data_IF_468405014463
#
_entry.id   IF_468405014463
#
_cell.length_a   1.000
_cell.length_b   1.000
_cell.length_c   1.000
_cell.angle_alpha   90.00
_cell.angle_beta   90.00
_cell.angle_gamma   90.00
#
_symmetry.space_group_name_H-M   'P 1'
#
loop_
_entity.id
_entity.type
_entity.pdbx_description
1 polymer ?
#
# COMPACT_ATOMS: atom_id res chain seq x y z
N UNK A 1 -9.66 19.08 22.57
CA UNK A 1 -9.69 17.97 20.85
C UNK A 1 -8.85 17.25 20.38
N UNK A 2 -7.17 18.50 20.65
CA UNK A 2 -6.03 17.82 20.11
C UNK A 2 -5.47 16.45 20.75
N UNK A 3 -5.65 17.34 22.23
CA UNK A 3 -5.02 15.76 23.18
C UNK A 3 -5.72 14.45 22.84
N UNK A 4 -7.11 14.57 23.00
CA UNK A 4 -7.58 13.36 22.62
C UNK A 4 -7.45 13.10 21.77
N UNK A 5 -7.88 13.50 20.27
CA UNK A 5 -6.63 12.31 19.13
C UNK A 5 -6.03 12.19 19.69
N UNK A 6 -5.11 12.88 19.84
CA UNK A 6 -3.54 12.70 20.13
C UNK A 6 -3.65 11.34 20.94
N UNK A 7 -3.88 11.41 21.99
CA UNK A 7 -4.09 9.86 23.30
C UNK A 7 -4.39 8.71 22.09
N UNK A 8 -5.51 8.70 21.25
CA UNK A 8 -6.35 7.53 20.18
C UNK A 8 -5.15 7.53 19.50
N UNK A 9 -4.34 8.52 18.63
CA UNK A 9 -3.16 8.45 17.81
C UNK A 9 -2.02 7.22 18.30
N UNK A 10 -1.90 7.53 19.67
CA UNK A 10 -0.32 7.04 20.21
C UNK A 10 -0.72 5.67 20.34
N UNK A 11 -2.19 5.68 21.28
CA UNK A 11 -2.27 4.07 21.64
C UNK A 11 -3.43 3.36 20.35
N UNK A 12 -3.13 3.86 19.46
CA UNK A 12 -3.28 2.92 18.11
C UNK A 12 -2.30 2.71 17.72
N UNK A 13 -1.02 3.89 17.45
CA UNK A 13 0.12 3.09 17.22
C UNK A 13 0.55 2.32 18.04
N UNK A 14 0.77 2.06 18.98
CA UNK A 14 1.34 1.22 19.89
C UNK A 14 0.72 -0.33 20.18
N UNK A 15 -0.65 -0.07 19.57
CA UNK A 15 -1.42 -1.38 19.37
C UNK A 15 -1.45 -2.11 17.90
N UNK A 16 -0.95 -1.50 17.10
CA UNK A 16 -0.55 -1.53 15.81
C UNK A 16 0.79 -2.27 15.84
N UNK A 17 1.79 -1.48 16.13
CA UNK A 17 3.12 -1.91 16.05
C UNK A 17 3.28 -3.48 17.22
N UNK A 18 2.60 -3.18 18.28
CA UNK A 18 3.01 -4.76 18.94
C UNK A 18 1.55 -5.46 18.39
N UNK A 19 1.02 -5.97 17.61
CA UNK A 19 0.09 -7.07 17.16
C UNK A 19 1.32 -7.36 16.23
N UNK A 20 1.85 -6.47 15.38
CA UNK A 20 2.97 -6.80 14.43
C UNK A 20 4.45 -7.37 14.58
N UNK A 21 4.57 -6.91 15.61
CA UNK A 21 6.10 -7.11 16.01
C UNK A 21 5.34 -8.89 16.88
N UNK A 22 4.42 -9.21 17.55
CA UNK A 22 3.99 -10.41 17.98
C UNK A 22 3.61 -11.43 16.76
N UNK A 23 3.28 -11.13 15.53
CA UNK A 23 2.87 -11.32 14.32
C UNK A 23 4.41 -12.03 13.32
N UNK A 24 5.13 -10.84 13.80
CA UNK A 24 6.92 -11.36 13.37
C UNK A 24 7.97 -12.33 13.80
N UNK A 25 7.13 -12.08 15.22
CA UNK A 25 7.96 -12.98 15.72
C UNK A 25 7.87 -14.77 15.44
N UNK A 26 6.53 -14.78 15.74
CA UNK A 26 6.53 -16.00 15.05
C UNK A 26 6.54 -16.71 13.93
N UNK A 27 7.37 -15.66 12.86
CA UNK A 27 8.01 -16.07 11.68
C UNK A 27 9.89 -15.28 11.38
N UNK A 28 10.10 -14.93 11.97
CA UNK A 28 11.35 -14.26 11.67
C UNK A 28 12.81 -14.60 12.58
N UNK A 29 13.22 -15.00 11.43
CA UNK A 29 15.51 -14.79 12.44
C UNK A 29 15.35 -13.06 12.74
N UNK A 30 16.60 -12.83 13.58
CA UNK A 30 16.95 -11.94 14.65
C UNK A 30 17.18 -11.14 13.14
N UNK A 31 16.55 -9.76 12.84
CA UNK A 31 17.03 -8.86 11.60
C UNK A 31 18.00 -7.98 12.47
N UNK A 32 18.59 -7.68 11.99
CA UNK A 32 20.12 -6.89 11.69
C UNK A 32 19.69 -5.29 11.67
N UNK A 33 18.47 -5.12 11.33
CA UNK A 33 17.62 -4.11 10.40
C UNK A 33 16.90 -3.60 11.28
N UNK A 34 16.81 -2.29 12.48
CA UNK A 34 15.57 -2.53 13.35
C UNK A 34 14.66 -1.42 12.69
N UNK A 35 15.07 -0.38 11.88
CA UNK A 35 13.83 0.48 10.86
C UNK A 35 13.62 -0.68 10.20
N UNK A 36 13.86 -1.37 9.34
CA UNK A 36 13.08 -2.76 8.76
C UNK A 36 12.41 -3.46 9.67
N UNK A 37 12.89 -3.89 10.56
CA UNK A 37 11.94 -4.40 11.40
C UNK A 37 10.65 -3.68 12.00
N UNK A 38 10.65 -2.35 12.62
CA UNK A 38 9.60 -1.70 12.63
C UNK A 38 8.63 -1.31 11.97
N UNK A 39 9.29 -1.55 10.57
CA UNK A 39 8.07 -1.04 9.47
C UNK A 39 7.48 -2.38 9.46
N UNK A 40 8.36 -3.53 8.85
CA UNK A 40 7.66 -4.23 8.70
C UNK A 40 6.28 -4.96 9.90
N UNK A 41 6.66 -4.74 10.88
CA UNK A 41 6.02 -4.95 11.98
C UNK A 41 4.97 -3.80 12.02
N UNK A 42 4.59 -2.72 11.98
CA UNK A 42 3.90 -1.84 11.52
C UNK A 42 2.87 -2.60 10.23
N UNK A 43 3.68 -2.88 9.50
CA UNK A 43 2.99 -3.27 7.63
C UNK A 43 2.00 -4.76 8.30
N UNK A 44 2.45 -5.18 8.87
CA UNK A 44 1.35 -7.09 9.79
C UNK A 44 0.73 -6.28 10.24
N UNK A 45 0.90 -5.62 11.32
CA UNK A 45 0.08 -5.12 12.39
C UNK A 45 -1.13 -4.53 11.50
N UNK A 46 -1.08 -3.19 10.40
CA UNK A 46 -1.96 -2.67 10.07
C UNK A 46 -2.91 -4.24 8.99
N UNK A 47 -2.57 -4.87 8.17
CA UNK A 47 -2.87 -5.95 7.65
C UNK A 47 -4.13 -7.10 8.89
N UNK A 48 -3.47 -6.94 9.93
CA UNK A 48 -3.73 -7.83 10.88
C UNK A 48 -5.29 -7.12 11.51
N UNK A 49 -5.21 -6.35 11.95
CA UNK A 49 -6.43 -4.94 12.52
C UNK A 49 -7.17 -4.87 10.92
N UNK A 50 -6.80 -5.20 9.86
CA UNK A 50 -8.29 -4.93 8.80
C UNK A 50 -8.67 -5.91 8.82
N UNK A 51 -7.43 -7.02 8.35
CA UNK A 51 -7.78 -8.29 7.80
C UNK A 51 -9.17 -9.64 9.49
N UNK A 52 -8.53 -9.16 10.57
CA UNK A 52 -9.59 -9.43 11.89
C UNK A 52 -10.53 -8.81 12.04
N UNK A 53 -11.11 -7.72 11.87
CA UNK A 53 -11.74 -6.46 12.33
C UNK A 53 -12.81 -6.61 11.09
N UNK A 54 -12.05 -6.69 9.41
CA UNK A 54 -13.50 -6.77 8.48
C UNK A 54 -14.58 -8.45 8.95
N UNK A 55 -13.08 -9.52 8.54
CA UNK A 55 -14.00 -10.73 8.89
C UNK A 55 -14.86 -10.78 10.42
N UNK A 56 -14.60 -10.09 10.93
CA UNK A 56 -15.64 -9.84 12.74
C UNK A 56 -16.76 -9.42 12.19
N UNK A 57 -16.47 -8.12 11.84
CA UNK A 57 -17.61 -7.23 11.54
C UNK A 57 -18.39 -7.41 10.55
N UNK A 58 -17.85 -8.01 9.15
CA UNK A 58 -18.76 -8.67 7.78
C UNK A 58 -19.48 -10.22 8.32
N UNK A 59 -19.18 -10.52 9.49
CA UNK A 59 -19.49 -12.28 9.78
C UNK A 59 -18.89 -12.50 8.86
N UNK A 60 -17.69 -12.58 8.13
CA UNK A 60 -17.36 -13.51 6.81
C UNK A 60 -17.58 -12.87 5.48
N UNK A 61 -18.20 -11.65 5.70
CA UNK A 61 -18.79 -11.21 4.30
C UNK A 61 -18.22 -9.66 3.62
N UNK A 62 -16.85 -10.41 3.49
CA UNK A 62 -15.55 -8.90 3.29
C UNK A 62 -14.66 -9.62 2.10
N UNK A 63 -13.81 -8.99 1.30
CA UNK A 63 -13.13 -9.67 0.29
C UNK A 63 -11.81 -10.33 1.22
N UNK A 64 -11.41 -9.76 2.34
CA UNK A 64 -10.09 -9.80 3.49
C UNK A 64 -10.01 -11.16 3.66
N UNK A 65 -11.09 -12.19 3.69
CA UNK A 65 -10.94 -13.38 3.77
C UNK A 65 -10.53 -14.41 3.16
N UNK A 66 -10.05 -13.93 1.91
CA UNK A 66 -9.22 -14.31 0.57
C UNK A 66 -7.68 -14.11 1.25
N UNK A 67 -7.55 -13.35 2.00
CA UNK A 67 -6.02 -13.07 3.06
C UNK A 67 -6.10 -14.73 3.51
N UNK A 68 -6.49 -15.25 4.30
CA UNK A 68 -5.96 -16.54 4.98
C UNK A 68 -6.06 -17.56 4.26
N UNK A 69 -6.94 -17.59 3.18
CA UNK A 69 -6.72 -18.30 1.61
C UNK A 69 -5.36 -18.43 1.48
N UNK A 70 -5.09 -17.67 0.69
CA UNK A 70 -3.85 -16.48 0.19
C UNK A 70 -2.53 -17.39 0.83
N UNK A 71 -2.67 -16.68 2.22
CA UNK A 71 -1.55 -17.19 3.26
C UNK A 71 -0.85 -19.22 3.56
N UNK A 72 -2.77 -19.43 3.19
CA UNK A 72 -2.54 -20.91 3.78
C UNK A 72 -2.10 -21.29 1.93
N UNK A 73 -2.89 -21.23 1.10
CA UNK A 73 -1.86 -21.73 -0.26
C UNK A 73 -0.52 -21.43 -0.56
N UNK A 74 -0.18 -19.94 -0.34
CA UNK A 74 1.56 -20.29 -0.29
C UNK A 74 2.00 -20.96 0.74
N UNK A 75 1.76 -21.40 2.13
CA UNK A 75 2.55 -22.13 2.98
C UNK A 75 2.55 -23.81 2.02
N UNK A 76 1.43 -24.22 1.52
CA UNK A 76 1.43 -25.20 1.15
C UNK A 76 2.31 -25.48 -0.19
N UNK A 77 2.39 -24.53 -1.16
CA UNK A 77 3.05 -24.78 -2.10
C UNK A 77 4.93 -24.52 -1.75
N UNK A 78 5.14 -23.45 -0.29
CA UNK A 78 6.37 -23.16 -0.09
C UNK A 78 6.60 -24.09 1.54
N UNK A 79 6.48 -25.28 1.37
CA UNK A 79 6.12 -26.57 2.78
C UNK A 79 7.72 -26.39 3.34
N UNK A 80 8.85 -26.13 2.01
CA UNK A 80 10.39 -26.72 2.50
C UNK A 80 11.01 -25.28 2.78
N UNK A 81 10.67 -24.18 2.85
CA UNK A 81 11.27 -22.91 3.04
C UNK A 81 10.83 -22.46 4.47
N UNK A 82 10.19 -22.63 5.61
CA UNK A 82 9.43 -21.82 6.70
C UNK A 82 10.24 -22.39 7.74
N UNK A 83 11.55 -22.23 8.35
CA UNK A 83 12.12 -22.35 9.10
C UNK A 83 12.09 -21.53 10.41
N UNK A 84 11.26 -21.99 11.61
CA UNK A 84 10.85 -21.35 12.49
C UNK A 84 12.33 -21.50 13.87
N UNK A 85 12.36 -20.27 13.74
CA UNK A 85 13.85 -20.14 14.72
C UNK A 85 13.44 -19.19 15.83
N UNK A 86 13.44 -19.98 17.06
CA UNK A 86 12.88 -19.28 18.43
C UNK A 86 14.20 -18.06 18.60
N UNK A 87 13.81 -17.19 18.69
CA UNK A 87 14.39 -15.94 18.55
C UNK A 87 14.47 -15.64 20.23
N UNK A 88 15.80 -15.25 21.04
CA UNK A 88 15.38 -14.97 22.39
C UNK A 88 15.08 -13.87 22.58
N UNK A 89 13.81 -13.19 23.42
CA UNK A 89 13.35 -12.16 23.82
C UNK A 89 14.83 -11.43 24.37
N UNK A 90 15.13 -12.23 25.13
CA UNK A 90 16.18 -11.20 26.18
C UNK A 90 17.49 -10.91 25.48
N UNK A 91 17.80 -11.07 24.71
CA UNK A 91 18.80 -10.22 23.99
C UNK A 91 18.73 -9.19 23.27
N UNK A 92 17.60 -9.23 22.98
CA UNK A 92 16.82 -7.86 22.65
C UNK A 92 16.97 -6.81 23.21
N UNK A 93 16.25 -7.08 24.48
CA UNK A 93 15.97 -5.75 25.66
C UNK A 93 17.46 -5.56 26.18
N UNK A 94 18.26 -6.20 26.43
CA UNK A 94 19.46 -6.30 27.04
C UNK A 94 20.65 -4.87 26.34
N UNK A 95 20.21 -4.51 24.85
CA UNK A 95 21.18 -3.59 24.25
C UNK A 95 20.53 -2.35 23.95
N UNK A 96 19.62 -2.06 24.91
CA UNK A 96 19.27 -0.60 24.67
C UNK A 96 18.65 -0.14 23.49
N UNK A 97 18.65 -0.66 22.23
CA UNK A 97 18.60 -0.44 21.01
C UNK A 97 16.81 -0.20 21.03
N UNK A 98 16.23 -0.90 21.74
CA UNK A 98 14.27 -0.90 21.71
C UNK A 98 14.48 0.30 22.05
N UNK A 99 14.50 1.07 23.70
CA UNK A 99 14.58 2.48 23.79
C UNK A 99 14.27 3.54 22.69
N UNK A 100 15.95 3.81 22.37
CA UNK A 100 15.74 4.32 20.96
C UNK A 100 15.23 4.55 20.14
N UNK A 101 14.62 3.15 18.92
CA UNK A 101 14.12 2.94 18.57
C UNK A 101 12.28 3.34 19.07
N UNK A 102 11.88 3.27 20.23
CA UNK A 102 11.06 3.88 20.73
C UNK A 102 10.76 5.24 20.58
N UNK A 103 11.43 6.22 21.32
CA UNK A 103 11.57 7.43 21.41
C UNK A 103 11.39 8.01 19.46
N UNK A 104 12.08 7.49 18.53
CA UNK A 104 12.38 8.10 17.38
C UNK A 104 10.90 7.58 16.82
N UNK A 105 10.17 6.23 16.85
CA UNK A 105 8.78 5.80 16.92
C UNK A 105 8.23 7.17 17.27
N UNK A 106 8.04 7.05 18.31
CA UNK A 106 6.71 8.28 18.88
C UNK A 106 7.46 9.60 17.91
N UNK A 107 8.57 10.21 17.97
CA UNK A 107 9.34 11.45 17.55
C UNK A 107 8.21 11.71 16.33
N UNK A 108 8.45 10.75 15.18
CA UNK A 108 8.02 10.69 13.76
C UNK A 108 6.73 10.83 13.61
N UNK A 109 6.00 9.73 14.64
CA UNK A 109 4.33 9.83 14.36
C UNK A 109 3.55 11.21 15.12
N UNK A 110 4.33 11.77 16.23
CA UNK A 110 4.17 12.98 16.81
C UNK A 110 4.04 14.08 15.63
N UNK A 111 5.22 14.00 14.76
CA UNK A 111 5.72 15.14 13.73
C UNK A 111 4.28 15.24 12.96
N UNK A 112 4.15 13.76 12.29
CA UNK A 112 3.13 14.05 11.83
C UNK A 112 1.55 14.42 11.94
N UNK A 113 1.03 13.84 13.00
CA UNK A 113 0.23 14.17 14.14
C UNK A 113 0.07 15.62 14.09
N UNK A 114 1.10 16.12 14.59
CA UNK A 114 0.77 17.66 14.60
C UNK A 114 0.51 18.68 13.38
N UNK A 115 1.36 17.74 12.24
CA UNK A 115 1.86 18.58 11.27
C UNK A 115 0.02 17.95 10.73
N UNK A 116 -0.86 17.07 10.39
CA UNK A 116 -2.05 17.07 9.88
C UNK A 116 -2.67 17.56 10.98
N UNK A 117 -3.29 17.70 11.84
CA UNK A 117 -3.56 18.79 12.44
C UNK A 117 -3.52 20.29 12.69
N UNK A 118 -2.46 20.34 12.45
CA UNK A 118 -1.67 22.23 12.05
C UNK A 118 -2.78 22.41 10.38
N UNK A 119 -2.99 21.22 9.70
CA UNK A 119 -3.01 21.32 8.15
C UNK A 119 -4.72 21.77 8.54
N UNK A 120 -5.22 21.02 8.64
CA UNK A 120 -6.92 20.95 9.41
C UNK A 120 -7.49 22.07 9.60
N UNK A 121 -6.87 22.53 10.76
CA UNK A 121 -7.64 23.43 11.79
C UNK A 121 -6.45 24.78 11.46
N UNK A 122 -5.28 25.19 11.05
CA UNK A 122 -4.75 26.30 10.91
C UNK A 122 -4.06 27.10 12.46
N UNK A 123 -4.57 26.37 13.54
CA UNK A 123 -4.10 26.35 14.91
C UNK A 123 -3.80 24.97 15.60
N UNK A 124 -3.29 25.09 16.49
CA UNK A 124 -3.34 24.26 18.00
C UNK A 124 -4.79 24.24 19.06
N UNK A 125 -5.49 25.23 18.16
CA UNK A 125 -6.81 25.46 19.30
C UNK A 125 -7.73 24.15 19.07
N UNK A 126 -7.75 24.26 18.00
CA UNK A 126 -8.95 22.80 17.65
C UNK A 126 -10.55 23.16 17.31
N UNK A 127 -10.98 24.73 17.38
CA UNK A 127 -12.32 25.20 17.48
C UNK A 127 -12.99 24.95 16.02
N UNK A 128 -12.11 25.59 14.83
CA UNK A 128 -13.13 25.59 13.46
C UNK A 128 -11.94 24.83 12.60
N UNK A 129 -12.13 23.96 11.80
CA UNK A 129 -11.29 23.49 10.54
C UNK A 129 -11.00 24.61 9.51
N UNK A 130 -9.55 24.98 9.40
CA UNK A 130 -9.54 26.30 8.37
C UNK A 130 -10.38 26.10 6.94
N UNK A 131 -10.39 24.99 6.08
CA UNK A 131 -11.10 24.54 5.11
C UNK A 131 -12.07 22.91 5.23
N UNK A 132 -13.27 23.15 4.72
CA UNK A 132 -14.10 22.03 4.60
C UNK A 132 -12.85 21.00 4.35
N UNK A 133 -13.30 19.55 4.12
CA UNK A 133 -12.49 18.83 3.73
C UNK A 133 -12.77 18.59 2.60
N UNK A 134 -12.26 18.14 1.76
CA UNK A 134 -12.58 17.48 0.27
C UNK A 134 -13.30 16.69 0.40
N UNK A 135 -14.88 16.19 -1.14
CA UNK A 135 -15.73 16.14 -0.61
C UNK A 135 -15.47 14.18 -0.77
N UNK A 136 -14.41 13.70 -1.44
CA UNK A 136 -14.04 12.56 -1.28
C UNK A 136 -13.43 11.97 -0.03
N UNK A 137 -13.68 12.64 1.18
CA UNK A 137 -12.75 12.71 2.13
C UNK A 137 -14.20 12.35 3.01
N UNK A 138 -15.03 13.42 2.84
CA UNK A 138 -16.56 12.86 3.65
C UNK A 138 -17.07 11.51 3.08
N UNK A 139 -17.02 11.55 1.83
CA UNK A 139 -17.60 10.16 1.30
C UNK A 139 -17.06 9.10 2.23
N UNK A 140 -15.47 8.80 2.38
CA UNK A 140 -14.79 7.84 3.23
C UNK A 140 -14.59 7.88 4.37
N UNK A 141 -15.48 8.95 4.90
CA UNK A 141 -15.96 8.78 6.47
C UNK A 141 -17.16 8.04 6.71
N UNK A 142 -17.99 8.67 5.97
CA UNK A 142 -19.41 7.83 5.79
C UNK A 142 -19.15 6.78 5.67
N UNK A 143 -18.33 5.80 4.59
CA UNK A 143 -18.18 4.82 4.33
C UNK A 143 -18.01 3.77 5.64
N UNK A 144 -16.59 4.51 6.04
CA UNK A 144 -16.43 3.99 7.61
C UNK A 144 -17.06 3.68 8.61
N UNK A 145 -18.36 4.86 8.76
CA UNK A 145 -19.33 5.01 9.24
C UNK A 145 -20.42 3.96 9.44
N UNK A 146 -20.46 3.88 8.19
CA UNK A 146 -21.66 2.18 7.80
C UNK A 146 -20.79 1.24 8.06
N UNK A 147 -19.39 1.10 7.52
CA UNK A 147 -18.48 -0.40 7.97
C UNK A 147 -18.55 -0.59 9.40
N UNK A 148 -18.12 0.87 10.09
CA UNK A 148 -18.43 -0.01 11.59
C UNK A 148 -19.90 -0.14 12.18
N UNK A 149 -21.11 0.60 12.08
CA UNK A 149 -22.39 0.49 12.44
C UNK A 149 -22.68 -1.16 11.70
N UNK A 150 -22.62 -1.04 10.10
CA UNK A 150 -23.54 -2.13 9.58
C UNK A 150 -22.68 -3.00 8.66
N UNK A 151 -21.18 -3.44 9.12
CA UNK A 151 -20.18 -4.32 8.59
C UNK A 151 -20.62 -4.91 7.13
N UNK A 152 -21.25 -3.80 6.29
CA UNK A 152 -21.75 -3.40 4.98
C UNK A 152 -20.23 -3.48 3.69
N UNK A 153 -19.44 -3.84 3.24
CA UNK A 153 -18.25 -3.54 2.36
C UNK A 153 -19.25 -3.11 1.23
N UNK A 154 -19.85 -1.83 1.03
CA UNK A 154 -20.16 -1.48 -0.08
C UNK A 154 -20.29 -0.15 0.29
N UNK A 155 -20.56 1.69 -1.56
CA UNK A 155 -20.42 2.43 -1.47
C UNK A 155 -22.08 2.93 -0.78
N UNK A 156 -23.15 2.21 -0.80
CA UNK A 156 -24.23 2.50 -0.45
C UNK A 156 -24.77 3.39 0.89
N UNK A 157 -23.51 3.65 1.70
CA UNK A 157 -23.53 4.42 2.92
C UNK A 157 -25.17 4.55 3.60
N UNK A 158 -25.87 5.56 3.67
CA UNK A 158 -27.01 5.78 4.17
C UNK A 158 -28.13 4.58 3.75
N UNK A 159 -28.32 4.00 2.25
CA UNK A 159 -29.17 3.16 1.61
C UNK A 159 -29.06 2.13 2.52
N UNK A 160 -28.42 1.51 3.28
CA UNK A 160 -27.71 0.65 3.90
C UNK A 160 -28.45 0.31 4.77
N UNK A 161 -29.06 1.09 5.36
CA UNK A 161 -30.49 1.64 6.88
C UNK A 161 -32.03 1.84 6.05
N UNK A 162 -31.89 1.24 4.48
CA UNK A 162 -33.19 1.50 4.02
C UNK A 162 -33.98 0.15 3.62
N UNK A 163 -32.89 -0.28 2.95
CA UNK A 163 -33.34 -1.69 2.76
C UNK A 163 -32.00 -2.61 2.52
N UNK A 164 -32.41 -4.50 2.64
CA UNK A 164 -31.73 -5.45 2.46
C UNK A 164 -31.17 -5.15 0.76
N UNK A 165 -31.78 -4.63 0.30
CA UNK A 165 -31.11 -4.68 -1.35
C UNK A 165 -29.93 -4.03 -1.42
N UNK A 166 -29.45 -3.06 -0.50
CA UNK A 166 -28.30 -2.34 -0.72
C UNK A 166 -27.08 -3.04 0.26
N UNK A 167 -27.37 -3.81 1.01
CA UNK A 167 -26.17 -4.50 1.76
C UNK A 167 -25.60 -5.55 0.62
N UNK A 168 -25.88 -5.68 -0.83
CA UNK A 168 -24.62 -6.09 -1.20
C UNK A 168 -23.18 -5.69 -1.74
N UNK A 169 -22.04 -7.20 -1.20
CA UNK A 169 -20.86 -6.09 -1.82
C UNK A 169 -20.81 -5.90 -3.02
N UNK A 170 -19.51 -4.23 -2.81
CA UNK A 170 -18.98 -4.53 -4.06
C UNK A 170 -17.55 -3.36 -4.04
N UNK A 171 -17.09 -3.86 -5.15
CA UNK A 171 -15.85 -4.08 -5.36
C UNK A 171 -14.93 -2.59 -5.41
N UNK A 172 -13.87 -1.69 -4.15
CA UNK A 172 -13.53 -0.62 -3.75
C UNK A 172 -11.83 -0.93 -3.30
N UNK A 173 -11.77 0.45 -2.54
CA UNK A 173 -10.30 0.11 -1.84
C UNK A 173 -11.01 -0.20 -0.26
N UNK A 174 -11.55 -0.43 0.68
CA UNK A 174 -11.65 -0.26 1.96
C UNK A 174 -10.74 -0.27 2.78
N UNK A 175 -9.68 -0.75 2.45
CA UNK A 175 -8.61 -0.31 3.50
C UNK A 175 -8.25 0.23 3.98
N UNK A 176 -8.25 1.40 4.02
CA UNK A 176 -7.99 2.70 4.86
C UNK A 176 -9.24 2.80 5.97
N UNK A 177 -10.67 2.70 4.90
CA UNK A 177 -11.65 2.44 5.59
C UNK A 177 -12.13 1.58 7.03
N UNK A 178 -11.76 0.54 6.52
CA UNK A 178 -11.71 -0.46 7.49
C UNK A 178 -10.94 0.02 9.01
N UNK A 179 -9.35 0.81 8.78
CA UNK A 179 -8.62 1.24 9.57
C UNK A 179 -9.55 2.45 10.65
N UNK A 180 -10.77 2.80 9.84
CA UNK A 180 -10.85 4.36 10.61
C UNK A 180 -12.43 3.77 11.35
N UNK A 181 -13.22 2.81 10.49
CA UNK A 181 -14.39 1.89 10.91
C UNK A 181 -14.05 1.33 12.20
N UNK A 182 -12.80 0.63 12.32
CA UNK A 182 -12.18 -0.05 13.49
C UNK A 182 -12.25 0.96 14.53
N UNK A 183 -11.54 2.00 14.33
CA UNK A 183 -11.21 3.41 15.09
C UNK A 183 -12.38 3.93 15.93
N UNK A 184 -13.43 4.39 14.79
CA UNK A 184 -14.95 4.52 15.28
C UNK A 184 -15.63 3.60 15.93
N UNK A 185 -15.35 2.16 15.90
CA UNK A 185 -16.11 0.96 16.72
C UNK A 185 -15.22 1.13 18.38
N UNK A 186 -13.91 1.36 18.68
CA UNK A 186 -13.41 1.22 20.05
C UNK A 186 -13.09 2.39 20.52
N UNK A 187 -13.50 3.87 19.83
CA UNK A 187 -13.57 5.07 20.82
C UNK A 187 -14.67 5.85 20.49
N UNK A 188 -15.32 5.75 19.64
CA UNK A 188 -16.92 6.44 19.41
C UNK A 188 -16.41 7.90 18.89
N UNK A 189 -15.28 8.26 18.21
CA UNK A 189 -14.72 9.37 17.68
C UNK A 189 -15.70 9.63 16.61
N UNK A 190 -15.86 10.66 15.73
CA UNK A 190 -16.33 11.41 14.52
C UNK A 190 -15.20 10.88 13.38
N UNK A 191 -15.67 10.18 12.55
CA UNK A 191 -15.42 9.39 11.61
C UNK A 191 -14.22 10.53 10.55
N UNK A 192 -14.70 11.50 9.84
CA UNK A 192 -13.86 12.34 9.66
C UNK A 192 -12.96 12.92 10.42
N UNK A 193 -12.49 13.10 11.59
CA UNK A 193 -11.06 13.79 12.49
C UNK A 193 -10.18 12.44 12.44
N UNK A 194 -10.60 11.23 12.63
CA UNK A 194 -10.24 9.94 12.43
C UNK A 194 -9.44 9.53 11.60
N UNK A 195 -10.13 10.14 10.37
CA UNK A 195 -9.65 9.77 8.84
C UNK A 195 -8.62 10.96 8.30
N UNK A 196 -9.02 12.18 8.79
CA UNK A 196 -7.47 13.89 8.26
C UNK A 196 -6.76 13.50 9.22
N UNK A 197 -7.10 13.19 10.82
CA UNK A 197 -5.59 13.55 12.12
C UNK A 197 -5.40 12.35 12.22
N UNK A 198 -5.99 11.26 12.43
CA UNK A 198 -5.62 9.81 13.03
C UNK A 198 -5.29 8.86 11.99
N UNK A 199 -5.67 8.67 10.44
CA UNK A 199 -5.24 7.60 10.07
C UNK A 199 -4.19 8.35 8.91
N UNK A 200 -4.78 9.47 8.20
CA UNK A 200 -3.82 9.54 6.92
C UNK A 200 -2.31 10.48 7.66
N UNK A 201 -1.98 10.91 9.10
CA UNK A 201 -0.86 10.81 9.96
C UNK A 201 -0.40 9.51 10.00
N UNK A 202 -1.54 8.68 10.20
CA UNK A 202 -0.59 7.49 11.03
C UNK A 202 -0.07 6.56 9.86
N UNK A 203 -0.45 6.04 8.79
CA UNK A 203 0.05 6.02 7.38
C UNK A 203 0.88 7.08 7.08
N UNK A 204 0.75 7.75 6.88
CA UNK A 204 2.08 8.90 6.28
C UNK A 204 3.07 8.78 7.29
N UNK A 205 3.29 8.19 8.47
CA UNK A 205 4.21 7.63 9.21
C UNK A 205 4.75 6.73 9.10
N UNK A 206 4.01 5.76 8.66
CA UNK A 206 4.49 4.57 8.32
C UNK A 206 4.99 4.39 6.67
N UNK A 207 5.03 5.35 5.72
CA UNK A 207 5.45 5.61 4.82
C UNK A 207 7.11 6.15 5.19
N UNK A 208 6.99 7.09 5.92
CA UNK A 208 8.38 7.45 6.25
C UNK A 208 9.26 6.88 7.05
N UNK A 209 8.53 5.90 7.71
CA UNK A 209 9.55 4.54 8.32
C UNK A 209 9.88 3.63 6.82
N UNK A 210 9.03 3.31 5.88
CA UNK A 210 9.57 2.51 4.80
C UNK A 210 10.69 3.45 4.08
N UNK A 211 10.53 4.75 3.85
CA UNK A 211 12.04 5.12 3.22
C UNK A 211 13.11 4.59 4.03
N UNK A 212 13.31 4.93 5.58
CA UNK A 212 14.10 4.78 5.83
C UNK A 212 14.84 3.34 6.35
N UNK A 213 13.66 2.41 6.27
CA UNK A 213 14.09 1.25 6.31
C UNK A 213 15.07 0.90 4.92
N UNK A 214 14.53 1.17 3.80
CA UNK A 214 14.90 1.06 2.73
C UNK A 214 16.38 2.00 2.30
N UNK A 215 16.94 3.15 3.22
CA UNK A 215 18.00 4.03 3.86
C UNK A 215 18.70 2.80 3.99
N UNK A 216 18.51 2.16 5.65
CA UNK A 216 19.24 0.98 6.24
C UNK A 216 19.40 -0.07 5.63
N UNK A 217 18.70 -0.22 4.26
CA UNK A 217 19.20 -1.07 3.88
C UNK A 217 20.29 -1.12 2.72
N UNK A 218 20.90 0.15 2.69
CA UNK A 218 22.19 0.45 2.31
C UNK A 218 22.91 0.99 3.19
N UNK A 219 22.67 1.31 4.45
CA UNK A 219 23.32 1.91 5.40
C UNK A 219 23.26 1.39 6.93
N UNK A 220 24.08 0.85 7.37
CA UNK A 220 23.69 0.03 8.44
C UNK A 220 23.51 1.00 9.58
N UNK A 221 24.37 2.18 9.70
CA UNK A 221 24.46 3.20 10.81
C UNK A 221 23.37 4.54 9.90
N UNK A 222 21.98 4.56 10.42
CA UNK A 222 21.25 5.46 10.62
C UNK A 222 21.45 6.81 10.90
N UNK A 223 21.35 7.97 10.63
CA UNK A 223 21.56 9.30 11.68
C UNK A 223 20.83 10.38 10.93
N UNK A 224 20.59 11.49 11.63
CA UNK A 224 19.48 12.15 11.72
C UNK A 224 19.27 12.79 10.46
N UNK A 225 20.63 12.76 9.24
CA UNK A 225 20.04 13.57 8.13
C UNK A 225 19.16 12.17 7.15
N UNK A 226 19.66 10.93 7.53
CA UNK A 226 18.66 10.20 6.74
C UNK A 226 17.57 9.86 7.24
N UNK A 227 17.01 10.13 8.26
CA UNK A 227 15.47 10.50 9.18
C UNK A 227 14.91 11.71 8.67
N UNK A 228 15.85 12.61 8.13
CA UNK A 228 14.99 13.91 7.45
C UNK A 228 14.60 13.53 6.46
N UNK A 229 15.73 12.36 5.82
CA UNK A 229 15.80 12.51 4.00
C UNK A 229 14.22 11.35 4.24
N UNK A 230 14.22 10.25 4.41
CA UNK A 230 12.94 9.40 4.64
C UNK A 230 11.65 10.06 4.92
N UNK A 231 11.83 10.97 5.54
CA UNK A 231 10.57 11.66 6.03
C UNK A 231 10.29 12.85 4.91
N UNK A 232 11.34 13.84 4.16
CA UNK A 232 10.99 14.76 3.19
C UNK A 232 10.85 14.02 2.04
N UNK A 233 11.23 12.39 1.67
CA UNK A 233 10.66 11.62 0.52
C UNK A 233 9.34 11.68 0.40
N UNK A 234 8.76 12.01 1.23
CA UNK A 234 6.96 11.95 1.39
C UNK A 234 5.97 12.96 0.82
N UNK A 235 6.84 14.33 0.77
CA UNK A 235 6.50 15.36 0.50
C UNK A 235 7.19 15.78 -1.29
N UNK A 236 7.95 14.66 -1.41
CA UNK A 236 8.32 14.88 -2.97
C UNK A 236 7.52 15.37 -4.02
N UNK A 237 6.97 16.25 -4.87
CA UNK A 237 5.84 16.23 -5.42
C UNK A 237 6.89 16.60 -6.88
N UNK A 238 6.32 16.07 -7.84
CA UNK A 238 7.61 16.24 -9.03
C UNK A 238 6.42 17.45 -10.03
N UNK A 239 6.66 18.86 -9.80
CA UNK A 239 6.13 19.77 -11.07
C UNK A 239 6.55 19.57 -12.38
N UNK A 240 6.26 18.43 -13.11
CA UNK A 240 6.86 18.84 -14.67
C UNK A 240 5.67 19.51 -15.71
N UNK A 241 5.34 20.92 -15.56
CA UNK A 241 4.74 21.80 -16.28
C UNK A 241 5.07 21.96 -17.72
N UNK A 242 4.81 20.54 -17.86
CA UNK A 242 5.22 20.67 -19.81
C UNK A 242 4.08 20.88 -20.19
N UNK A 243 3.42 21.56 -21.13
CA UNK A 243 1.81 21.69 -21.37
C UNK A 243 1.71 20.31 -22.65
N UNK A 244 2.96 19.37 -23.20
CA UNK A 244 2.46 18.52 -23.98
C UNK A 244 2.52 17.50 -22.67
N UNK A 245 2.42 17.08 -21.51
CA UNK A 245 2.45 16.49 -20.53
C UNK A 245 1.34 16.96 -19.41
N UNK A 246 0.34 17.59 -19.72
CA UNK A 246 -0.51 17.85 -19.11
C UNK A 246 -1.13 17.07 -18.15
N UNK A 247 -1.73 15.79 -18.57
CA UNK A 247 -1.90 14.21 -17.98
C UNK A 247 -0.97 14.04 -16.57
N UNK A 248 0.15 14.20 -16.62
CA UNK A 248 1.33 13.71 -15.41
C UNK A 248 0.81 14.32 -13.91
N UNK A 249 0.23 15.45 -14.00
CA UNK A 249 0.14 16.42 -13.08
C UNK A 249 -0.96 15.34 -11.91
N UNK A 250 -1.71 14.16 -12.23
CA UNK A 250 -2.52 13.10 -11.46
C UNK A 250 -0.96 12.19 -11.17
N UNK A 251 -0.20 11.75 -11.92
CA UNK A 251 0.74 11.01 -11.64
C UNK A 251 2.36 11.52 -10.51
N UNK A 252 1.95 13.26 -10.41
CA UNK A 252 3.20 14.03 -9.54
C UNK A 252 2.43 14.30 -7.56
N UNK A 253 1.27 13.60 -7.80
CA UNK A 253 0.83 13.13 -6.48
C UNK A 253 1.78 12.29 -5.37
N UNK A 254 1.75 12.58 -4.60
CA UNK A 254 2.53 11.65 -3.34
C UNK A 254 1.32 11.28 -2.21
N UNK A 255 2.16 11.04 -1.24
CA UNK A 255 1.65 10.07 -0.20
C UNK A 255 0.73 10.96 0.52
N UNK A 256 1.28 12.32 0.94
CA UNK A 256 0.95 13.56 1.62
C UNK A 256 -0.42 14.24 0.91
N UNK A 257 -0.64 14.41 -0.52
CA UNK A 257 -1.28 14.67 -1.71
C UNK A 257 -2.92 14.10 -1.90
N UNK A 258 -2.13 12.74 -1.98
CA UNK A 258 -3.61 11.51 -1.84
C UNK A 258 -3.33 10.75 -0.76
N UNK A 259 -3.48 11.23 0.37
CA UNK A 259 -3.77 9.94 1.41
C UNK A 259 -4.37 8.66 1.42
N UNK A 260 -5.42 8.63 0.47
CA UNK A 260 -5.84 7.52 0.07
C UNK A 260 -5.50 6.42 -0.47
N UNK A 261 -4.32 6.79 -1.52
CA UNK A 261 -2.90 5.73 -1.68
C UNK A 261 -2.08 5.48 -0.91
N UNK A 262 -1.63 5.72 0.12
CA UNK A 262 -0.43 5.23 1.14
C UNK A 262 -0.50 4.24 1.49
N UNK A 263 -1.60 3.37 1.21
CA UNK A 263 -1.56 2.02 1.43
C UNK A 263 -0.69 1.64 0.51
N UNK A 264 -1.25 2.04 -0.81
CA UNK A 264 -0.49 1.19 -1.74
C UNK A 264 1.33 1.85 -2.08
N UNK A 265 1.54 2.85 -1.18
CA UNK A 265 3.24 3.19 -0.80
C UNK A 265 3.53 2.55 -0.01
N UNK A 266 3.03 2.12 0.88
CA UNK A 266 3.67 1.23 2.28
C UNK A 266 3.41 -0.20 1.57
N UNK A 267 2.66 -0.25 0.79
CA UNK A 267 2.71 -2.11 0.29
C UNK A 267 4.02 -2.25 -0.61
N UNK A 268 3.84 -1.14 -1.71
CA UNK A 268 5.08 -1.52 -2.73
C UNK A 268 6.53 -0.83 -2.00
N UNK A 269 6.39 -0.08 -0.96
CA UNK A 269 8.13 0.07 -0.44
C UNK A 269 8.21 -1.17 0.36
N UNK A 270 7.10 -2.04 1.26
CA UNK A 270 7.50 -3.45 1.66
C UNK A 270 7.91 -4.26 0.48
N UNK A 271 7.38 -4.37 -0.42
CA UNK A 271 7.73 -5.20 -1.53
C UNK A 271 8.86 -5.37 -2.15
N UNK A 272 9.43 -3.82 -1.99
CA UNK A 272 10.76 -3.43 -2.42
C UNK A 272 11.99 -3.94 -1.24
N UNK A 273 11.16 -3.22 -0.31
CA UNK A 273 12.53 -4.45 1.02
C UNK A 273 12.67 -6.13 0.80
N UNK A 274 11.73 -5.91 0.58
CA UNK A 274 11.68 -7.98 0.73
C UNK A 274 12.57 -8.33 -0.77
N UNK A 275 12.66 -7.65 -1.88
CA UNK A 275 13.17 -7.98 -3.07
C UNK A 275 14.53 -7.51 -2.98
N UNK A 276 14.86 -6.42 -1.97
CA UNK A 276 16.37 -5.91 -2.11
C UNK A 276 17.30 -7.12 -0.77
N UNK A 277 16.11 -7.76 -0.06
CA UNK A 277 16.71 -8.97 1.34
C UNK A 277 16.54 -10.22 -0.26
N UNK A 278 16.15 -10.34 -1.20
CA UNK A 278 16.12 -11.30 -1.91
C UNK A 278 15.07 -12.36 -1.79
N UNK A 279 14.38 -11.54 -0.82
CA UNK A 279 12.66 -12.79 -0.41
C UNK A 279 11.87 -12.73 -2.01
N UNK A 280 11.98 -12.80 -3.09
CA UNK A 280 11.12 -12.58 -4.08
C UNK A 280 9.74 -13.49 -3.68
N UNK A 281 9.93 -14.60 -3.10
CA UNK A 281 8.68 -15.41 -2.68
C UNK A 281 7.88 -14.26 -1.98
N UNK A 282 7.95 -13.55 -0.53
CA UNK A 282 7.21 -12.95 0.00
C UNK A 282 7.17 -11.81 -0.84
N UNK A 283 7.86 -11.40 -1.43
CA UNK A 283 7.48 -10.05 -2.27
C UNK A 283 6.30 -10.40 -3.57
N UNK A 284 6.74 -11.38 -4.01
CA UNK A 284 5.21 -11.52 -4.57
C UNK A 284 4.05 -11.97 -3.79
N UNK A 285 4.14 -12.80 -2.76
CA UNK A 285 3.05 -12.68 -2.32
C UNK A 285 2.44 -11.16 -1.34
N UNK A 286 3.03 -10.34 -1.10
CA UNK A 286 2.56 -9.03 -1.19
C UNK A 286 2.24 -8.28 -2.25
N UNK A 287 2.24 -8.22 -3.20
CA UNK A 287 2.07 -8.00 -4.66
C UNK A 287 0.41 -8.48 -4.36
N UNK A 288 0.69 -9.70 -4.54
CA UNK A 288 -0.76 -10.69 -4.42
C UNK A 288 -1.70 -10.42 -3.32
N UNK A 289 -1.25 -9.81 -2.46
CA UNK A 289 -2.36 -9.02 -1.13
C UNK A 289 -3.21 -7.48 -1.74
N UNK A 290 -2.38 -6.68 -2.35
CA UNK A 290 -2.57 -5.55 -3.22
C UNK A 290 -3.88 -5.03 -3.42
N UNK A 291 -4.10 -6.04 -4.53
CA UNK A 291 -5.64 -6.55 -4.87
C UNK A 291 -6.84 -6.73 -4.22
N UNK A 292 -6.83 -7.17 -2.87
CA UNK A 292 -7.84 -7.77 -1.95
C UNK A 292 -7.16 -6.09 -1.06
N UNK A 293 -6.52 -5.65 -0.79
CA UNK A 293 -7.09 -4.40 0.24
C UNK A 293 -7.30 -3.20 -0.79
N UNK A 294 -6.51 -3.09 -2.08
CA UNK A 294 -7.19 -2.10 -3.01
C UNK A 294 -7.53 -2.90 -4.46
N UNK A 295 -8.59 -3.00 -4.81
CA UNK A 295 -9.04 -3.93 -5.91
C UNK A 295 -9.19 -3.03 -6.96
N UNK A 296 -8.79 -1.52 -7.27
CA UNK A 296 -9.06 -0.81 -8.18
C UNK A 296 -7.71 -0.90 -8.94
N UNK A 297 -6.96 -1.49 -8.29
CA UNK A 297 -4.98 -1.73 -9.00
C UNK A 297 -4.76 -3.31 -9.17
N UNK A 298 -6.17 -4.40 -8.95
CA UNK A 298 -6.24 -5.51 -9.24
C UNK A 298 -5.80 -6.23 -10.97
N UNK A 299 -5.59 -5.32 -11.55
CA UNK A 299 -5.89 -5.73 -13.18
C UNK A 299 -4.09 -5.70 -13.63
N UNK A 300 -3.86 -3.63 -12.95
CA UNK A 300 -2.58 -3.54 -13.24
C UNK A 300 -1.99 -4.86 -12.09
N UNK A 301 -1.81 -4.80 -10.71
CA UNK A 301 -1.03 -5.76 -9.71
C UNK A 301 -0.95 -7.29 -10.55
N UNK A 302 -1.80 -7.61 -10.65
CA UNK A 302 -1.73 -9.42 -11.20
C UNK A 302 -1.20 -9.54 -12.43
N UNK A 303 -1.40 -8.71 -13.31
CA UNK A 303 -0.85 -9.17 -14.33
C UNK A 303 1.01 -8.72 -14.63
N UNK A 304 0.77 -7.55 -13.54
CA UNK A 304 2.50 -7.33 -13.50
C UNK A 304 3.11 -8.51 -12.71
N UNK A 305 2.73 -9.68 -11.92
CA UNK A 305 2.75 -10.29 -10.95
C UNK A 305 3.19 -11.57 -12.01
N UNK A 306 2.57 -11.66 -13.11
CA UNK A 306 2.64 -12.82 -14.06
C UNK A 306 4.09 -12.14 -14.92
N UNK A 307 3.99 -11.56 -15.25
CA UNK A 307 5.24 -10.61 -16.27
C UNK A 307 6.24 -10.70 -15.40
N UNK A 308 6.69 -10.36 -14.01
CA UNK A 308 7.96 -10.66 -12.93
C UNK A 308 8.28 -11.83 -13.12
N UNK A 309 6.75 -12.59 -12.82
CA UNK A 309 7.44 -14.19 -12.41
C UNK A 309 8.14 -14.70 -14.03
N UNK A 310 7.47 -14.34 -14.55
CA UNK A 310 7.98 -14.73 -16.38
C UNK A 310 9.76 -14.42 -16.96
N UNK A 311 9.93 -13.17 -16.25
CA UNK A 311 10.86 -12.49 -16.62
C UNK A 311 11.98 -13.28 -15.42
N UNK A 312 11.31 -13.11 -14.50
CA UNK A 312 12.54 -13.74 -13.48
C UNK A 312 12.66 -15.26 -13.98
N UNK A 313 11.81 -16.46 -14.32
CA UNK A 313 12.11 -17.89 -14.89
C UNK A 313 13.06 -17.79 -15.96
N UNK A 314 12.80 -16.52 -16.78
CA UNK A 314 13.98 -16.54 -17.94
C UNK A 314 15.83 -16.26 -17.25
N UNK A 315 15.38 -15.76 -16.57
CA UNK A 315 16.72 -15.07 -15.95
C UNK A 315 17.34 -16.27 -14.91
N UNK A 316 16.55 -16.85 -14.14
CA UNK A 316 16.95 -18.13 -13.07
C UNK A 316 16.60 -19.12 -13.53
N UNK A 317 17.04 -19.82 -14.61
CA UNK A 317 16.92 -21.23 -15.29
C UNK A 317 17.00 -22.15 -14.29
N UNK A 318 17.69 -22.37 -13.26
CA UNK A 318 17.55 -23.71 -12.51
C UNK A 318 16.02 -23.77 -11.78
N UNK A 319 15.87 -22.32 -11.15
CA UNK A 319 14.29 -22.36 -10.65
C UNK A 319 13.06 -22.13 -11.48
N UNK A 320 13.21 -22.34 -12.31
CA UNK A 320 12.14 -22.28 -13.56
C UNK A 320 11.08 -22.56 -13.24
N UNK A 321 11.02 -24.03 -12.84
CA UNK A 321 10.12 -24.98 -12.96
C UNK A 321 9.44 -24.48 -11.11
N UNK A 322 9.98 -23.80 -10.58
CA UNK A 322 9.22 -23.32 -9.15
C UNK A 322 8.89 -21.73 -9.31
N UNK A 323 9.52 -21.43 -10.19
CA UNK A 323 8.64 -19.65 -10.16
C UNK A 323 7.79 -20.33 -11.15
N UNK A 324 7.32 -20.70 -12.08
CA UNK A 324 6.67 -21.12 -13.26
C UNK A 324 5.10 -21.70 -12.05
N UNK A 325 5.43 -22.49 -10.97
CA UNK A 325 4.35 -22.82 -10.10
C UNK A 325 3.59 -21.33 -9.33
N UNK A 326 4.28 -20.10 -9.36
CA UNK A 326 3.75 -19.06 -8.34
C UNK A 326 2.97 -17.96 -9.78
N UNK A 327 3.23 -18.54 -11.09
CA UNK A 327 2.39 -17.74 -12.36
C UNK A 327 0.90 -18.19 -12.25
N UNK A 328 0.54 -19.50 -11.57
CA UNK A 328 -1.08 -19.61 -11.31
C UNK A 328 -1.49 -19.17 -10.14
N UNK A 329 -0.80 -18.11 -9.16
CA UNK A 329 -1.38 -18.14 -7.92
C UNK A 329 -1.86 -16.55 -8.78
N UNK A 330 -1.57 -15.75 -9.15
CA UNK A 330 -2.55 -14.28 -9.77
C UNK A 330 -4.13 -14.77 -10.56
N UNK A 331 -4.07 -16.10 -11.14
CA UNK A 331 -5.19 -16.57 -11.53
C UNK A 331 -6.14 -17.07 -10.76
N UNK A 332 -5.44 -17.59 -10.01
CA UNK A 332 -6.37 -18.27 -8.92
C UNK A 332 -7.10 -17.18 -7.70
N UNK A 333 -6.14 -16.22 -7.56
CA UNK A 333 -6.72 -15.17 -6.81
C UNK A 333 -8.01 -14.49 -7.67
N UNK A 334 -7.62 -14.00 -9.01
CA UNK A 334 -8.14 -13.71 -9.84
C UNK A 334 -10.19 -14.33 -9.47
N UNK A 335 -9.53 -15.11 -9.82
CA UNK A 335 -10.85 -15.93 -9.87
C UNK A 335 -11.53 -16.62 -8.88
N UNK A 336 -10.69 -16.48 -7.27
CA UNK A 336 -11.24 -16.26 -5.74
C UNK A 336 -12.15 -14.68 -5.54
N UNK A 337 -11.39 -13.71 -6.37
CA UNK A 337 -11.93 -12.64 -6.40
C UNK A 337 -13.52 -12.38 -7.01
N UNK A 338 -13.62 -12.69 -8.34
CA UNK A 338 -14.60 -13.11 -9.47
C UNK A 338 -16.13 -13.74 -8.29
N UNK A 339 -15.48 -14.55 -8.24
CA UNK A 339 -16.26 -15.86 -7.49
C UNK A 339 -17.26 -15.01 -6.22
N UNK A 340 -15.68 -14.38 -5.39
CA UNK A 340 -16.34 -13.70 -4.02
C UNK A 340 -17.52 -12.89 -4.56
N UNK A 341 -17.41 -11.95 -5.45
CA UNK A 341 -17.92 -10.94 -5.50
C UNK A 341 -19.26 -11.17 -6.41
N UNK A 342 -19.46 -11.94 -7.07
CA UNK A 342 -20.62 -13.02 -8.08
C UNK A 342 -21.21 -13.54 -6.35
N UNK A 343 -21.01 -13.87 -5.66
CA UNK A 343 -21.45 -14.87 -4.30
C UNK A 343 -22.26 -13.82 -3.61
N UNK A 344 -21.69 -12.78 -3.26
CA UNK A 344 -22.23 -11.56 -2.44
C UNK A 344 -21.82 -10.02 -3.05
N UNK A 345 -21.90 -9.98 -4.11
CA UNK A 345 -21.46 -8.71 -4.66
C UNK A 345 -23.45 -8.36 -5.53
N UNK A 346 -23.40 -7.08 -5.52
CA UNK A 346 -24.52 -6.65 -6.15
C UNK A 346 -24.51 -7.00 -7.88
N UNK A 347 -25.50 -7.90 -7.92
CA UNK A 347 -25.88 -7.89 -9.67
C UNK A 347 -26.20 -6.45 -10.51
N UNK A 348 -26.86 -5.59 -9.95
CA UNK A 348 -26.65 -4.44 -10.53
C UNK A 348 -26.14 -3.81 -11.30
N UNK A 349 -24.64 -3.72 -10.46
CA UNK A 349 -23.62 -2.97 -11.22
C UNK A 349 -23.29 -3.79 -12.57
N UNK A 350 -23.76 -4.77 -13.70
CA UNK A 350 -23.68 -4.85 -14.41
C UNK A 350 -23.37 -3.87 -15.66
N UNK A 351 -22.75 -3.08 -15.61
CA UNK A 351 -22.61 -2.13 -16.67
C UNK A 351 -22.40 -2.71 -18.16
N UNK A 352 -23.41 -2.13 -18.76
CA UNK A 352 -23.49 -3.42 -19.97
C UNK A 352 -22.70 -2.20 -21.02
N UNK A 353 -21.37 -2.35 -21.15
CA UNK A 353 -20.58 -1.73 -21.76
C UNK A 353 -21.30 -2.31 -23.78
N UNK A 354 -21.67 -1.33 -24.26
CA UNK A 354 -21.91 -1.41 -25.67
C UNK A 354 -20.42 -1.34 -26.45
N UNK A 355 -20.38 -2.28 -26.78
CA UNK A 355 -19.12 -2.80 -27.87
C UNK A 355 -18.34 -1.67 -28.57
N UNK A 356 -17.69 -0.58 -28.20
CA UNK A 356 -17.20 -0.10 -29.36
C UNK A 356 -16.68 -1.02 -30.58
N UNK A 357 -17.53 -1.05 -31.45
CA UNK A 357 -16.86 -1.97 -32.44
C UNK A 357 -15.66 -1.71 -33.55
N UNK A 358 -14.94 -0.56 -33.27
CA UNK A 358 -13.16 -0.26 -34.10
C UNK A 358 -11.99 -1.01 -32.96
N UNK A 359 -11.43 -1.74 -33.96
CA UNK A 359 -10.08 -2.77 -33.39
C UNK A 359 -8.87 -1.47 -33.79
N UNK A 360 -9.37 -0.64 -34.51
CA UNK A 360 -8.71 0.16 -34.97
C UNK A 360 -8.54 1.84 -33.43
N UNK A 361 -9.46 2.06 -33.49
CA UNK A 361 -9.88 2.30 -31.68
C UNK A 361 -8.94 1.88 -30.87
N UNK A 362 -9.29 1.23 -30.36
CA UNK A 362 -8.23 0.25 -29.19
C UNK A 362 -6.84 -0.18 -29.69
N UNK A 363 -6.20 -0.09 -30.77
CA UNK A 363 -5.23 -0.10 -31.09
C UNK A 363 -4.49 1.08 -30.82
N UNK A 364 -5.03 2.54 -31.72
CA UNK A 364 -4.59 3.90 -31.84
C UNK A 364 -4.81 4.22 -30.23
N UNK A 365 -5.63 4.31 -29.53
CA UNK A 365 -5.71 4.29 -27.57
C UNK A 365 -4.69 3.87 -27.14
N UNK A 366 -4.34 2.73 -27.26
CA UNK A 366 -3.37 1.65 -26.33
C UNK A 366 -2.06 2.27 -27.02
N UNK A 367 -1.61 2.41 -28.43
CA UNK A 367 -0.34 3.00 -28.42
C UNK A 367 -0.51 4.21 -28.42
N UNK A 368 -1.41 5.54 -27.98
CA UNK A 368 -1.30 6.78 -27.24
C UNK A 368 -1.28 6.49 -25.91
N UNK A 369 -1.88 5.63 -25.29
CA UNK A 369 -1.45 5.78 -23.67
C UNK A 369 -0.25 4.77 -23.07
N UNK A 370 0.18 3.87 -23.98
CA UNK A 370 1.52 3.18 -23.70
C UNK A 370 2.54 3.62 -23.84
N UNK A 371 2.60 4.20 -25.38
CA UNK A 371 3.87 5.56 -25.77
C UNK A 371 3.75 6.47 -24.90
N UNK A 372 2.75 7.31 -24.60
CA UNK A 372 2.52 8.66 -23.72
C UNK A 372 2.83 8.09 -22.51
N UNK A 373 2.48 7.09 -22.26
CA UNK A 373 2.73 7.21 -20.23
C UNK A 373 3.93 6.35 -20.27
N UNK A 374 4.58 5.74 -21.23
CA UNK A 374 6.20 5.04 -20.95
C UNK A 374 7.26 6.30 -20.90
N UNK A 375 6.78 7.21 -21.73
CA UNK A 375 7.87 8.69 -21.79
C UNK A 375 7.21 9.49 -20.37
N UNK A 376 5.89 9.40 -19.88
CA UNK A 376 5.64 9.99 -18.66
C UNK A 376 6.40 9.59 -17.34
N UNK A 377 6.61 8.12 -17.58
CA UNK A 377 7.17 7.25 -16.44
C UNK A 377 7.91 7.80 -16.61
N UNK A 378 9.24 7.55 -17.67
CA UNK A 378 10.66 7.81 -17.88
C UNK A 378 10.69 9.42 -17.05
N UNK A 379 9.86 10.33 -17.80
CA UNK A 379 10.45 11.78 -16.86
C UNK A 379 10.19 11.61 -15.67
N UNK A 380 9.09 11.22 -15.07
CA UNK A 380 8.78 10.99 -13.65
C UNK A 380 9.98 10.34 -12.76
N UNK A 381 10.46 9.19 -13.84
CA UNK A 381 11.55 8.72 -13.39
C UNK A 381 13.07 9.26 -13.20
N UNK A 382 13.06 10.07 -13.73
CA UNK A 382 14.31 10.85 -14.03
C UNK A 382 15.12 11.31 -12.72
N UNK A 383 14.41 12.05 -12.29
CA UNK A 383 15.36 12.66 -10.86
C UNK A 383 15.75 11.10 -10.22
N UNK A 384 14.83 10.25 -9.81
CA UNK A 384 15.32 8.91 -9.08
C UNK A 384 16.59 8.26 -9.78
N UNK A 385 16.19 8.31 -10.96
CA UNK A 385 17.69 8.24 -12.21
C UNK A 385 19.06 9.27 -11.69
N UNK A 386 18.95 10.62 -11.39
CA UNK A 386 19.71 11.84 -11.48
C UNK A 386 20.05 11.47 -9.53
N UNK A 387 20.08 11.03 -8.59
CA UNK A 387 19.63 10.81 -7.40
C UNK A 387 20.24 9.50 -6.99
N UNK A 388 20.05 8.20 -8.12
CA UNK A 388 21.11 7.35 -7.88
C UNK A 388 22.68 7.63 -8.78
N UNK A 389 22.48 8.63 -9.83
CA UNK A 389 23.82 9.29 -10.21
C UNK A 389 24.65 9.88 -9.86
N UNK A 390 23.94 10.67 -8.55
CA UNK A 390 24.67 11.28 -7.68
C UNK A 390 25.04 10.60 -6.10
N UNK A 391 24.44 9.72 -5.98
CA UNK A 391 24.56 8.27 -5.14
C UNK A 391 25.31 7.80 -5.29
N UNK A 392 25.98 7.26 -6.84
CA UNK A 392 27.35 7.04 -7.43
C UNK A 392 28.31 7.63 -7.37
N UNK A 393 28.45 8.49 -7.77
CA UNK A 393 29.22 9.61 -7.78
C UNK A 393 29.61 10.27 -6.42
N UNK A 394 29.06 10.31 -5.53
CA UNK A 394 29.47 10.69 -3.97
C UNK A 394 30.10 9.18 -3.34
N UNK A 395 29.76 8.05 -3.48
CA UNK A 395 29.54 6.88 -2.50
C UNK A 395 31.30 5.86 -3.26
N UNK A 396 31.78 6.67 -4.45
CA UNK A 396 32.34 5.97 -5.78
C UNK A 396 32.10 4.30 -5.72
N UNK A 397 30.46 4.06 -5.79
CA UNK A 397 30.57 2.87 -6.22
C UNK A 397 30.27 2.49 -7.57
N UNK A 398 30.02 1.55 -8.48
CA UNK A 398 30.24 1.28 -9.44
C UNK A 398 29.21 0.91 -10.16
N UNK A 399 28.90 1.65 -11.23
CA UNK A 399 27.42 1.62 -11.67
C UNK A 399 26.79 0.21 -11.93
N UNK A 400 27.50 -0.69 -12.69
CA UNK A 400 27.38 -1.89 -12.24
C UNK A 400 26.78 -2.59 -10.86
N UNK A 401 27.96 -2.10 -9.75
CA UNK A 401 26.90 -2.49 -8.86
C UNK A 401 25.73 -1.76 -8.22
N UNK A 402 25.33 -0.60 -8.21
CA UNK A 402 24.29 0.17 -8.53
C UNK A 402 23.31 -0.80 -8.93
N UNK A 403 23.22 -0.76 -10.68
CA UNK A 403 22.46 -2.00 -11.25
C UNK A 403 22.21 -2.99 -10.88
N UNK A 404 23.13 -3.67 -10.13
CA UNK A 404 22.53 -5.35 -9.38
C UNK A 404 21.98 -4.59 -8.10
N UNK A 405 22.23 -3.90 -7.23
CA UNK A 405 21.13 -3.40 -6.21
C UNK A 405 19.93 -2.81 -6.53
N UNK A 406 19.82 -2.15 -7.21
CA UNK A 406 18.26 -1.36 -7.80
C UNK A 406 17.63 -2.24 -8.37
N UNK A 407 17.75 -2.96 -9.69
CA UNK A 407 17.20 -3.79 -10.60
C UNK A 407 16.37 -4.63 -10.08
N UNK A 408 16.55 -5.03 -8.99
CA UNK A 408 15.11 -5.48 -8.05
C UNK A 408 13.95 -4.87 -7.95
N UNK A 409 14.25 -3.60 -7.80
CA UNK A 409 13.03 -3.10 -7.29
C UNK A 409 12.89 -1.82 -8.73
N UNK A 410 13.93 -1.67 -9.40
CA UNK A 410 13.31 -0.40 -10.54
C UNK A 410 12.37 -1.08 -11.35
N UNK A 411 12.88 -2.64 -11.83
CA UNK A 411 12.10 -3.89 -12.93
C UNK A 411 11.13 -3.99 -12.91
N UNK A 412 10.31 -4.70 -11.35
CA UNK A 412 9.48 -5.06 -10.86
C UNK A 412 8.40 -3.45 -10.93
N UNK A 413 8.88 -2.93 -10.30
CA UNK A 413 7.77 -1.05 -10.41
C UNK A 413 7.87 -0.84 -11.90
N UNK A 414 8.54 -0.80 -12.77
CA UNK A 414 8.26 -0.45 -14.42
C UNK A 414 7.58 -1.51 -14.58
N UNK A 415 7.41 -2.58 -14.53
CA UNK A 415 7.11 -3.79 -15.23
C UNK A 415 5.35 -3.89 -14.26
N UNK A 416 5.37 -2.86 -13.44
CA UNK A 416 3.70 -2.88 -12.55
C UNK A 416 3.11 -1.68 -13.34
N UNK A 417 3.86 -0.25 -13.81
CA UNK A 417 3.67 0.60 -13.71
C UNK A 417 3.08 0.34 -15.42
N UNK A 418 3.75 -0.01 -16.19
CA UNK A 418 3.85 -0.50 -17.97
C UNK A 418 2.21 -1.51 -17.88
N UNK A 419 2.46 -3.02 -16.83
CA UNK A 419 0.84 -3.67 -17.15
C UNK A 419 0.04 -2.93 -17.12
N UNK A 420 0.04 -2.09 -15.89
CA UNK A 420 -1.18 -1.28 -14.98
C UNK A 420 -1.93 -0.16 -16.68
N UNK A 421 -1.12 0.05 -17.25
CA UNK A 421 -1.61 1.05 -18.34
C UNK A 421 -2.12 0.27 -19.40
N UNK A 422 -1.25 -1.14 -19.48
CA UNK A 422 -1.45 -2.16 -20.95
C UNK A 422 -3.10 -2.15 -20.61
N UNK A 423 -3.15 -2.73 -19.15
CA UNK A 423 -4.42 -3.31 -18.99
C UNK A 423 -5.82 -2.03 -18.84
N UNK A 424 -5.13 -0.75 -18.30
CA UNK A 424 -6.34 0.20 -18.45
C UNK A 424 -6.60 0.22 -19.76
N UNK A 425 -5.79 0.48 -20.96
CA UNK A 425 -5.92 1.19 -22.67
C UNK A 425 -6.41 -0.40 -23.09
N UNK A 426 -6.82 -1.66 -22.76
CA UNK A 426 -7.45 -2.62 -22.96
C UNK A 426 -8.96 -2.56 -22.56
N UNK A 427 -8.48 -2.66 -21.05
CA UNK A 427 -10.54 -2.74 -20.56
C UNK A 427 -11.24 -1.23 -20.76
N UNK A 428 -10.61 -0.31 -20.32
CA UNK A 428 -11.16 1.06 -20.76
C UNK A 428 -11.42 1.59 -22.01
N UNK A 429 -12.48 1.18 -22.77
CA UNK A 429 -12.96 2.33 -23.84
C UNK A 429 -13.51 3.32 -23.33
N UNK A 430 -12.65 4.42 -23.36
CA UNK A 430 -13.04 5.54 -22.90
C UNK A 430 -13.93 6.30 -24.26
N UNK A 431 -15.00 6.02 -24.58
CA UNK A 431 -15.89 7.03 -25.09
C UNK A 431 -15.58 8.44 -25.27
N UNK A 432 -15.44 9.20 -23.66
CA UNK A 432 -15.16 10.44 -23.87
C UNK A 432 -13.47 10.74 -22.95
N UNK A 433 -12.28 11.11 -23.30
CA UNK A 433 -11.54 11.86 -23.04
C UNK A 433 -10.85 12.11 -24.53
N UNK A 434 -10.99 13.50 -24.50
CA UNK A 434 -10.32 14.92 -25.83
C UNK A 434 -8.49 14.87 -24.64
#
# INVERSE_FOLDING_TARGET
MLLNYYLVYILFTFFVYVLGWLASYAFNKEDNQPYQKVFSDFYIGIFLVVCVFAIYQTNFKTVFVLVPILLRLYVIIFKKSIVFNQVSIYNSLKNGRLFKSIFLILSIFSFFYFFQYYILFGDFTGKIPKSIPNVDYISYARISEYLALIGKENIWQVQNLISEDYHKTTPYHYFNEWLVAFLIKITGQKSIFLQEIVINAFLLSIIAYGFISLIEHFKKNINILDLFVGVLCIFLKFIITIKFLSGIEFFSNNGFSMPKIAFLYIAIIYTSVLFLQKNIHKGILNLLLIPIAYFTVAPAILMSVVVILLVISLLEKDKKKEILKLVLLPFILFGLIILFYQLTGDSSQNIHYEPINSIKFYIKTGINIVGGTFLQIMLLSLPFFIFMIFVVYIKKVTFKQLYIALSPICLPLFLIVASARCCWALFNPMIDSV
#
